data_IF_936033331586
#
_entry.id   IF_936033331586
#
_cell.length_a   1.000
_cell.length_b   1.000
_cell.length_c   1.000
_cell.angle_alpha   90.00
_cell.angle_beta   90.00
_cell.angle_gamma   90.00
#
_symmetry.space_group_name_H-M   'P 1'
#
loop_
_entity.id
_entity.type
_entity.pdbx_description
1 polymer ?
#
# COMPACT_ATOMS: atom_id res chain seq x y z
N UNK A 1 1.72 12.83 -20.90
CA UNK A 1 1.79 13.47 -19.53
C UNK A 1 1.96 12.55 -18.48
N UNK A 2 2.95 12.52 -17.30
CA UNK A 2 3.22 11.76 -16.50
C UNK A 2 1.68 12.67 -15.58
N UNK A 3 1.09 11.09 -15.06
CA UNK A 3 0.07 11.42 -14.03
C UNK A 3 0.40 10.99 -12.87
N UNK A 4 0.44 12.31 -12.32
CA UNK A 4 0.92 12.21 -10.94
C UNK A 4 -0.09 11.49 -9.64
N UNK A 5 -0.69 10.86 -10.25
CA UNK A 5 -1.68 10.34 -9.23
C UNK A 5 -2.43 9.18 -10.10
N UNK A 6 -3.14 7.99 -9.20
CA UNK A 6 -3.52 6.93 -10.12
C UNK A 6 -5.19 7.08 -10.26
N UNK A 7 -5.95 7.10 -11.37
CA UNK A 7 -7.47 7.40 -11.04
C UNK A 7 -7.64 5.93 -10.43
N UNK A 8 -8.89 5.92 -9.66
CA UNK A 8 -9.39 5.32 -8.59
C UNK A 8 -11.24 5.44 -9.17
N UNK A 9 -11.62 4.50 -9.62
CA UNK A 9 -12.93 4.52 -9.42
C UNK A 9 -13.95 3.42 -8.73
N UNK A 10 -14.82 3.50 -8.10
CA UNK A 10 -15.84 2.99 -7.26
C UNK A 10 -15.69 1.35 -7.58
N UNK A 11 -16.12 1.73 -9.07
CA UNK A 11 -15.49 0.27 -9.37
C UNK A 11 -14.54 -0.98 -9.23
N UNK A 12 -13.50 -0.24 -8.84
CA UNK A 12 -12.08 -1.21 -8.71
C UNK A 12 -12.19 -1.88 -7.26
N UNK A 13 -11.18 -3.14 -7.61
CA UNK A 13 -11.00 -3.62 -6.15
C UNK A 13 -9.91 -3.50 -6.01
N UNK A 14 -9.64 -3.84 -4.50
CA UNK A 14 -8.46 -4.52 -4.34
C UNK A 14 -8.33 -5.89 -3.67
N UNK A 15 -7.56 -6.53 -4.37
CA UNK A 15 -6.71 -8.20 -4.49
C UNK A 15 -5.62 -8.36 -3.85
N UNK A 16 -6.09 -8.87 -2.38
CA UNK A 16 -4.92 -9.10 -2.00
C UNK A 16 -3.75 -10.15 -2.65
N UNK A 17 -2.73 -9.62 -2.50
CA UNK A 17 -1.40 -10.54 -3.94
C UNK A 17 -0.62 -11.82 -2.03
N UNK A 18 -0.23 -10.22 -1.19
CA UNK A 18 0.46 -11.20 -0.51
C UNK A 18 0.62 -10.36 0.93
N UNK A 19 0.45 -11.32 2.21
CA UNK A 19 0.44 -10.78 3.63
C UNK A 19 2.62 -10.97 4.20
N UNK A 20 3.11 -10.63 4.26
CA UNK A 20 4.84 -10.84 5.09
C UNK A 20 4.94 -10.78 6.20
N UNK A 21 4.52 -11.51 6.86
CA UNK A 21 4.91 -11.10 8.71
C UNK A 21 6.33 -11.55 9.41
N UNK A 22 6.84 -10.17 9.39
CA UNK A 22 8.23 -10.12 9.72
C UNK A 22 8.38 -10.88 11.21
N UNK A 23 9.07 -12.02 11.49
CA UNK A 23 9.34 -12.83 12.44
C UNK A 23 10.21 -12.54 13.74
N UNK A 24 9.96 -11.33 13.87
CA UNK A 24 11.13 -10.73 15.04
C UNK A 24 10.47 -9.92 16.04
N UNK A 25 10.75 -9.49 17.28
CA UNK A 25 10.37 -9.27 18.61
C UNK A 25 9.69 -8.08 18.56
N UNK A 26 8.19 -7.46 17.45
CA UNK A 26 7.49 -6.40 17.39
C UNK A 26 7.66 -6.22 16.10
N UNK A 27 8.40 -6.60 15.21
CA UNK A 27 7.92 -6.45 13.74
C UNK A 27 6.67 -6.54 12.78
N UNK A 28 6.82 -5.27 11.94
CA UNK A 28 6.00 -4.89 10.60
C UNK A 28 5.16 -6.10 10.02
N UNK A 29 3.95 -6.09 9.94
CA UNK A 29 3.49 -6.69 8.84
C UNK A 29 3.03 -6.21 7.64
N UNK A 30 3.92 -6.65 6.59
CA UNK A 30 2.90 -5.79 5.17
C UNK A 30 2.11 -6.26 4.57
N UNK A 31 1.30 -5.97 4.13
CA UNK A 31 0.60 -6.47 3.20
C UNK A 31 0.26 -5.50 1.53
N UNK A 32 0.44 -6.32 0.99
CA UNK A 32 -0.04 -5.91 -0.70
C UNK A 32 -1.05 -6.48 -1.33
N UNK A 33 -1.94 -5.16 -1.87
CA UNK A 33 -3.17 -5.47 -3.32
C UNK A 33 -2.65 -4.67 -4.36
N UNK A 34 -3.22 -5.91 -5.46
CA UNK A 34 -3.55 -4.96 -6.68
C UNK A 34 -5.25 -4.50 -6.94
N UNK A 35 -4.52 -2.89 -7.48
CA UNK A 35 -5.49 -2.29 -7.85
C UNK A 35 -6.13 -3.01 -9.33
N UNK A 36 -7.02 -3.25 -9.76
CA UNK A 36 -8.02 -3.93 -10.29
C UNK A 36 -9.42 -3.17 -10.63
N UNK A 37 -9.15 -3.04 -12.31
CA UNK A 37 -10.80 -2.23 -12.72
C UNK A 37 -11.65 -3.18 -12.71
N UNK A 38 -12.82 -2.84 -13.20
CA UNK A 38 -13.98 -3.57 -13.34
C UNK A 38 -13.63 -4.69 -14.22
N UNK A 39 -13.01 -4.41 -15.49
CA UNK A 39 -12.48 -4.55 -16.73
C UNK A 39 -11.79 -5.83 -16.50
N UNK A 40 -11.21 -5.79 -15.05
CA UNK A 40 -10.12 -7.12 -14.96
C UNK A 40 -8.75 -6.16 -14.92
N UNK A 41 -8.55 -4.94 -15.42
CA UNK A 41 -7.42 -5.00 -15.89
C UNK A 41 -6.25 -4.34 -14.43
N UNK A 42 -5.19 -4.30 -13.80
CA UNK A 42 -4.46 -4.04 -12.53
C UNK A 42 -4.11 -2.33 -13.18
N UNK A 43 -4.72 -1.16 -12.46
CA UNK A 43 -4.65 0.30 -11.85
C UNK A 43 -3.14 0.27 -11.45
N UNK A 44 -2.73 -0.26 -10.35
CA UNK A 44 -1.36 -0.18 -9.95
C UNK A 44 -1.74 -1.48 -8.35
N UNK A 45 -0.91 -1.29 -7.54
CA UNK A 45 -0.59 -1.67 -6.39
C UNK A 45 -0.99 -0.60 -5.15
N UNK A 46 -1.12 -1.51 -3.71
CA UNK A 46 -1.36 -0.51 -2.33
C UNK A 46 -0.39 -1.42 -1.76
N UNK A 47 0.76 -1.04 -1.02
CA UNK A 47 0.94 -1.39 0.39
C UNK A 47 0.99 -0.84 1.56
N UNK A 48 0.41 -1.79 2.41
CA UNK A 48 0.49 -1.02 3.97
C UNK A 48 1.36 -1.83 4.58
N UNK A 49 1.71 -1.11 5.38
CA UNK A 49 2.88 -1.24 6.30
C UNK A 49 2.34 -1.17 7.91
N UNK A 50 2.01 -2.10 8.66
CA UNK A 50 1.78 -2.14 10.01
C UNK A 50 2.82 -2.27 10.93
N UNK A 51 2.62 -1.53 11.90
CA UNK A 51 3.54 -1.41 13.53
C UNK A 51 4.93 -1.07 13.15
N UNK A 52 4.83 0.09 12.45
CA UNK A 52 5.97 1.12 12.15
C UNK A 52 7.08 1.73 12.74
N UNK A 53 5.78 1.76 14.22
CA UNK A 53 6.26 2.46 15.62
C UNK A 53 7.56 1.68 16.02
N UNK A 54 7.27 0.46 15.98
CA UNK A 54 8.47 -0.95 16.48
C UNK A 54 9.69 -0.43 15.59
N UNK A 55 9.60 0.07 14.92
CA UNK A 55 11.02 0.59 14.82
C UNK A 55 11.29 2.49 14.72
N UNK A 56 12.45 2.66 15.69
CA UNK A 56 12.89 3.61 16.55
C UNK A 56 12.50 4.84 15.42
N UNK A 57 12.55 5.04 13.87
CA UNK A 57 12.85 5.89 13.33
C UNK A 57 11.58 5.94 12.72
N UNK A 58 9.97 6.01 13.68
CA UNK A 58 8.92 5.81 13.16
C UNK A 58 8.45 6.57 14.28
N UNK A 59 7.76 7.59 14.09
CA UNK A 59 6.46 7.79 15.11
C UNK A 59 5.07 7.62 15.11
N UNK A 60 4.66 6.90 13.71
CA UNK A 60 3.23 6.86 13.61
C UNK A 60 3.24 4.73 13.49
N UNK A 61 1.91 4.35 13.43
CA UNK A 61 1.40 3.55 13.39
C UNK A 61 1.83 2.29 12.12
N UNK A 62 1.36 3.39 10.45
CA UNK A 62 1.05 2.88 9.57
C UNK A 62 1.90 3.81 8.89
N UNK A 63 2.26 3.04 7.39
CA UNK A 63 2.63 3.73 6.53
C UNK A 63 1.69 2.78 5.00
N UNK A 64 0.90 3.66 4.22
CA UNK A 64 0.31 3.42 2.99
C UNK A 64 1.28 3.92 1.69
N UNK A 65 1.40 2.73 0.68
CA UNK A 65 2.41 3.53 -0.35
C UNK A 65 1.50 3.25 -1.51
N UNK A 66 1.01 3.96 -2.51
CA UNK A 66 0.49 3.05 -3.64
C UNK A 66 1.45 3.62 -5.29
N UNK A 67 1.26 2.49 -6.02
CA UNK A 67 2.04 2.92 -7.23
C UNK A 67 1.20 2.64 -8.13
N UNK A 68 1.77 3.25 -9.62
CA UNK A 68 0.65 3.11 -10.72
C UNK A 68 1.26 1.65 -11.16
N UNK A 69 0.99 1.11 -12.33
CA UNK A 69 0.94 -0.10 -13.27
C UNK A 69 2.41 -0.35 -13.54
N UNK A 70 3.46 1.13 -13.43
CA UNK A 70 5.08 1.24 -13.70
C UNK A 70 6.04 0.89 -12.65
N UNK A 71 5.10 0.86 -11.69
CA UNK A 71 5.91 0.43 -10.30
C UNK A 71 6.37 1.66 -9.23
N UNK A 72 6.34 3.01 -10.05
CA UNK A 72 6.19 4.44 -9.22
C UNK A 72 5.36 4.76 -8.48
N UNK A 73 6.02 5.42 -7.36
CA UNK A 73 5.06 5.72 -5.88
C UNK A 73 4.32 7.30 -6.61
N UNK A 74 3.12 6.81 -6.41
CA UNK A 74 2.07 8.25 -6.45
C UNK A 74 1.56 8.81 -5.26
N UNK A 75 1.48 7.34 -4.30
CA UNK A 75 1.31 7.87 -3.14
C UNK A 75 2.14 7.46 -2.09
N UNK A 76 2.31 8.19 -0.81
CA UNK A 76 3.26 7.79 0.48
C UNK A 76 2.65 8.36 1.59
N UNK A 77 2.15 7.92 2.54
CA UNK A 77 1.50 8.76 3.32
C UNK A 77 1.67 7.43 4.92
N UNK A 78 1.83 8.84 5.98
CA UNK A 78 2.35 8.24 7.14
C UNK A 78 1.24 7.98 8.19
N UNK A 79 0.88 7.48 9.01
CA UNK A 79 -0.61 7.64 9.71
C UNK A 79 -0.54 6.64 10.79
N UNK A 80 -1.40 7.19 12.25
CA UNK A 80 -1.58 6.48 13.22
C UNK A 80 -2.73 5.70 13.46
N UNK A 81 -3.85 5.98 11.98
CA UNK A 81 -4.96 5.40 11.76
C UNK A 81 -5.73 5.39 10.75
N UNK A 82 -6.23 3.74 10.70
CA UNK A 82 -6.47 3.35 8.97
C UNK A 82 -8.58 3.69 9.05
#
# INVERSE_FOLDING_TARGET
MLRDYLKIDDSDRLIEQSVIRLNNRGQEDVTEWHIVSADGMQKGSVTLFDKLCNRRSYSVNYRITQKDVHGRVVVDHLTDVL
#
